data_IF_631334438562
#
_entry.id   IF_631334438562
#
_cell.length_a   1.000
_cell.length_b   1.000
_cell.length_c   1.000
_cell.angle_alpha   90.00
_cell.angle_beta   90.00
_cell.angle_gamma   90.00
#
_symmetry.space_group_name_H-M   'P 1'
#
loop_
_entity.id
_entity.type
_entity.pdbx_description
1 polymer ?
#
# COMPACT_ATOMS: atom_id res chain seq x y z
N UNK A 1 -54.77 3.85 11.72
CA UNK A 1 -53.60 4.08 12.18
C UNK A 1 -52.92 3.73 10.41
N UNK A 2 -51.37 4.54 10.13
CA UNK A 2 -50.70 4.56 9.21
C UNK A 2 -49.87 3.32 9.53
N UNK A 3 -49.50 2.62 8.17
CA UNK A 3 -48.85 1.73 8.38
C UNK A 3 -47.10 2.52 8.15
N UNK A 4 -45.92 2.14 9.37
CA UNK A 4 -44.67 2.86 9.52
C UNK A 4 -44.26 2.02 8.60
N UNK A 5 -44.04 2.80 7.66
CA UNK A 5 -42.78 2.30 6.29
C UNK A 5 -41.28 2.48 7.08
N UNK A 6 -40.52 0.79 7.07
CA UNK A 6 -39.24 1.17 7.41
C UNK A 6 -38.26 2.19 6.32
N UNK A 7 -38.15 3.28 6.67
CA UNK A 7 -37.62 3.86 6.36
C UNK A 7 -35.51 3.28 5.93
N UNK A 8 -35.72 2.77 4.80
CA UNK A 8 -34.28 1.68 4.54
C UNK A 8 -33.98 2.76 4.16
N UNK A 9 -32.86 4.18 4.21
CA UNK A 9 -31.99 4.89 3.32
C UNK A 9 -30.75 4.00 3.13
N UNK A 10 -30.70 3.71 2.01
CA UNK A 10 -29.60 2.99 1.60
C UNK A 10 -28.66 4.02 2.02
N UNK A 11 -27.48 3.72 2.87
CA UNK A 11 -26.32 3.70 3.47
C UNK A 11 -25.45 4.15 2.42
N UNK A 12 -25.37 5.08 1.47
CA UNK A 12 -24.79 5.75 0.36
C UNK A 12 -23.57 5.48 1.31
N UNK A 13 -23.10 4.32 0.88
CA UNK A 13 -21.26 4.15 1.11
C UNK A 13 -20.53 5.28 0.18
N UNK A 14 -19.78 6.04 0.66
CA UNK A 14 -18.97 7.05 -0.06
C UNK A 14 -18.17 5.95 -1.12
N UNK A 15 -18.54 6.25 -2.20
CA UNK A 15 -17.42 5.65 -3.35
C UNK A 15 -16.50 6.35 -3.31
N UNK A 16 -15.81 6.13 -2.32
CA UNK A 16 -13.92 6.39 -2.27
C UNK A 16 -13.46 5.76 -3.63
N UNK A 17 -13.35 6.31 -4.70
CA UNK A 17 -13.08 6.26 -6.33
C UNK A 17 -11.63 5.52 -5.63
N UNK A 18 -11.21 4.35 -5.84
CA UNK A 18 -10.11 3.95 -5.61
C UNK A 18 -9.18 4.17 -6.66
N UNK A 19 -8.18 5.14 -6.13
CA UNK A 19 -7.18 5.91 -7.18
C UNK A 19 -6.14 4.48 -7.54
N UNK A 20 -6.57 4.28 -8.63
CA UNK A 20 -5.50 3.21 -9.47
C UNK A 20 -4.43 2.77 -9.12
N UNK A 21 -4.33 1.90 -8.37
CA UNK A 21 -2.64 1.70 -7.42
C UNK A 21 -1.93 1.83 -8.47
N UNK A 22 -0.44 2.63 -9.09
CA UNK A 22 0.41 2.20 -9.93
C UNK A 22 1.40 0.83 -9.48
N UNK A 23 1.11 -0.03 -10.51
CA UNK A 23 1.74 -1.64 -10.37
C UNK A 23 3.45 -1.33 -10.21
N UNK A 24 4.03 -1.56 -9.13
CA UNK A 24 5.33 -1.36 -8.90
C UNK A 24 6.03 -2.55 -10.13
N UNK A 25 6.67 -2.04 -10.58
CA UNK A 25 7.55 -3.27 -11.19
C UNK A 25 8.85 -3.90 -10.48
N UNK A 26 8.45 -5.07 -11.16
CA UNK A 26 9.62 -5.81 -9.97
C UNK A 26 11.25 -5.37 -9.56
N UNK A 27 11.68 -5.07 -10.52
CA UNK A 27 13.00 -3.99 -10.35
C UNK A 27 13.14 -3.08 -9.61
N UNK A 28 11.93 -2.58 -9.02
CA UNK A 28 11.91 -1.54 -7.70
C UNK A 28 11.58 -2.11 -6.81
N UNK A 29 10.94 -3.16 -6.82
CA UNK A 29 11.04 -4.08 -5.43
C UNK A 29 12.25 -4.91 -4.85
N UNK A 30 13.60 -5.26 -5.97
CA UNK A 30 14.27 -5.42 -5.81
C UNK A 30 15.67 -4.62 -5.48
N UNK A 31 15.14 -3.29 -6.02
CA UNK A 31 16.00 -2.46 -5.55
C UNK A 31 16.10 -1.54 -4.20
N UNK A 32 14.69 -1.61 -3.58
CA UNK A 32 14.65 -1.22 -2.39
C UNK A 32 14.55 -2.14 -1.09
N UNK A 33 14.75 -3.81 -1.81
CA UNK A 33 15.10 -5.00 -0.55
C UNK A 33 16.60 -4.80 -0.55
N UNK A 34 17.41 -4.37 -1.78
CA UNK A 34 18.84 -4.48 -1.77
C UNK A 34 19.50 -3.18 -0.88
N UNK A 35 18.72 -1.71 -1.57
CA UNK A 35 18.94 -1.10 -0.30
C UNK A 35 19.38 -1.21 1.03
N UNK A 36 17.86 -1.57 1.15
CA UNK A 36 17.16 -1.90 2.86
C UNK A 36 18.30 -2.97 3.43
N UNK A 37 18.87 -4.04 2.45
CA UNK A 37 19.77 -5.01 3.24
C UNK A 37 21.30 -4.26 3.46
N UNK A 38 21.40 -3.36 2.71
CA UNK A 38 22.61 -2.58 2.40
C UNK A 38 22.90 -1.59 3.84
N UNK A 39 21.45 -1.29 4.75
CA UNK A 39 21.93 -0.63 5.66
C UNK A 39 21.05 0.65 5.09
N UNK A 40 20.03 0.80 4.46
CA UNK A 40 20.09 2.27 4.00
C UNK A 40 18.87 2.35 5.02
N UNK A 41 18.39 3.87 5.25
CA UNK A 41 17.38 4.06 6.02
C UNK A 41 15.86 4.28 5.05
N UNK A 42 14.85 3.59 5.75
CA UNK A 42 13.82 3.64 4.77
C UNK A 42 13.67 4.64 4.03
N UNK A 43 13.41 5.76 4.78
CA UNK A 43 13.10 7.35 4.86
C UNK A 43 13.97 7.16 3.04
N UNK A 44 15.30 7.11 3.50
CA UNK A 44 16.20 7.72 2.21
C UNK A 44 15.85 6.81 0.96
N UNK A 45 15.18 5.62 1.26
CA UNK A 45 14.85 5.02 0.00
C UNK A 45 13.91 5.03 -0.88
N UNK A 46 12.51 5.80 0.13
CA UNK A 46 11.02 6.40 0.10
C UNK A 46 11.70 7.38 -0.80
N UNK A 47 12.63 8.33 -0.33
CA UNK A 47 12.71 9.74 -1.30
C UNK A 47 13.23 9.41 -2.60
N UNK A 48 14.14 8.49 -2.71
CA UNK A 48 15.10 7.97 -3.87
C UNK A 48 14.35 7.37 -5.24
N UNK A 49 12.70 7.08 -4.83
CA UNK A 49 12.07 6.31 -5.74
C UNK A 49 10.43 7.42 -5.79
N UNK A 50 10.80 8.66 -5.01
CA UNK A 50 9.39 8.98 -5.18
C UNK A 50 7.98 8.36 -3.86
N UNK A 51 8.56 7.89 -3.18
CA UNK A 51 7.43 7.27 -2.83
C UNK A 51 7.24 7.76 -1.18
N UNK A 52 6.34 7.26 -0.49
CA UNK A 52 6.40 7.62 0.57
C UNK A 52 6.81 6.22 1.61
N UNK A 53 7.58 6.39 2.87
CA UNK A 53 8.11 5.81 4.06
C UNK A 53 7.26 4.46 3.92
N UNK A 54 5.71 4.91 4.16
CA UNK A 54 4.54 3.72 4.40
C UNK A 54 4.38 2.55 3.44
N UNK A 55 4.80 3.24 2.01
CA UNK A 55 4.57 2.63 0.69
C UNK A 55 6.35 0.96 0.28
N UNK A 56 6.97 1.96 1.43
CA UNK A 56 8.45 0.72 1.46
C UNK A 56 8.02 -0.16 2.57
N UNK A 57 7.51 0.35 3.57
CA UNK A 57 6.72 -0.76 4.74
C UNK A 57 6.38 -1.82 4.24
N UNK A 58 5.30 -1.54 3.12
CA UNK A 58 4.31 -2.46 2.33
C UNK A 58 4.74 -3.40 1.71
N UNK A 59 5.33 -2.86 1.31
CA UNK A 59 6.60 -3.83 0.01
C UNK A 59 7.14 -5.05 1.20
N UNK A 60 8.00 -4.71 2.50
CA UNK A 60 8.74 -5.65 3.58
C UNK A 60 7.79 -6.50 4.12
N UNK A 61 6.47 -5.69 3.95
CA UNK A 61 5.41 -6.83 4.90
C UNK A 61 5.02 -7.57 3.42
N UNK A 62 4.53 -7.05 2.43
CA UNK A 62 3.61 -7.65 1.55
C UNK A 62 4.94 -8.80 1.01
N UNK A 63 6.44 -8.78 0.90
CA UNK A 63 7.14 -9.64 -0.07
C UNK A 63 8.04 -10.57 1.03
N UNK A 64 7.90 -11.07 2.40
CA UNK A 64 8.68 -11.36 3.68
C UNK A 64 9.58 -12.31 2.70
N UNK A 65 9.03 -13.47 1.82
CA UNK A 65 10.32 -14.17 1.27
C UNK A 65 11.27 -13.92 0.20
N UNK A 66 11.28 -12.29 -0.45
CA UNK A 66 11.87 -11.70 -0.81
C UNK A 66 13.03 -11.16 0.10
N UNK A 67 12.84 -11.06 1.45
CA UNK A 67 13.87 -10.42 2.48
C UNK A 67 14.11 -11.87 2.90
N UNK A 68 14.10 -13.13 3.19
CA UNK A 68 14.46 -14.45 3.73
C UNK A 68 15.27 -14.81 3.27
N UNK A 69 15.32 -14.91 1.48
CA UNK A 69 16.55 -15.83 0.72
C UNK A 69 17.97 -15.19 1.08
N UNK A 70 18.29 -15.38 1.91
CA UNK A 70 20.40 -15.43 1.49
C UNK A 70 20.67 -16.66 2.62
#
# INVERSE_FOLDING_TARGET
MPPKCPTTSPAMSPNVAKKTRKSLTHEVKLDIIHRHKRGKKTNSIARHHGFTPSTVSTIFNTYPDLMTAS
#
